data_IF_185273212543
#
_entry.id   IF_185273212543
#
_cell.length_a   1.000
_cell.length_b   1.000
_cell.length_c   1.000
_cell.angle_alpha   90.00
_cell.angle_beta   90.00
_cell.angle_gamma   90.00
#
_symmetry.space_group_name_H-M   'P 1'
#
loop_
_entity.id
_entity.type
_entity.pdbx_description
1 polymer ?
#
# COMPACT_ATOMS: atom_id res chain seq x y z
N UNK A 1 4.35 66.41 -57.31
CA UNK A 1 5.64 65.88 -58.11
C UNK A 1 6.16 64.60 -57.65
N UNK A 2 5.61 63.91 -58.74
CA UNK A 2 6.69 63.46 -59.86
C UNK A 2 7.86 62.74 -59.64
N UNK A 3 8.14 61.33 -59.50
CA UNK A 3 7.70 60.71 -60.36
C UNK A 3 8.74 59.11 -60.61
N UNK A 4 8.10 58.30 -60.23
CA UNK A 4 8.85 56.77 -61.09
C UNK A 4 9.57 56.36 -60.80
N UNK A 5 10.60 55.26 -60.19
CA UNK A 5 11.84 54.83 -60.74
C UNK A 5 11.75 53.13 -61.19
N UNK A 6 11.61 52.90 -62.66
CA UNK A 6 11.84 51.57 -63.09
C UNK A 6 12.85 50.67 -62.35
N UNK A 7 12.39 49.73 -62.18
CA UNK A 7 11.82 48.43 -63.08
C UNK A 7 13.41 47.79 -64.07
N UNK A 8 13.62 46.28 -64.05
CA UNK A 8 14.37 45.58 -64.44
C UNK A 8 15.88 46.04 -64.54
N UNK A 9 17.04 45.18 -64.24
CA UNK A 9 17.05 43.44 -64.95
C UNK A 9 18.03 43.15 -63.88
N UNK A 10 17.84 41.29 -63.25
CA UNK A 10 18.14 39.94 -64.40
C UNK A 10 20.13 39.93 -64.15
N UNK A 11 19.90 38.98 -62.61
CA UNK A 11 21.29 37.59 -63.33
C UNK A 11 23.00 38.25 -62.76
N UNK A 12 23.10 37.54 -61.88
CA UNK A 12 24.19 36.37 -61.71
C UNK A 12 24.11 35.83 -60.36
N UNK A 13 24.01 34.87 -59.96
CA UNK A 13 23.68 33.29 -59.36
C UNK A 13 25.25 33.41 -59.25
N UNK A 14 26.06 33.33 -58.43
CA UNK A 14 27.29 32.64 -58.61
C UNK A 14 27.15 31.89 -56.92
N UNK A 15 27.50 29.89 -57.86
CA UNK A 15 26.96 29.18 -56.67
C UNK A 15 28.09 28.93 -55.77
N UNK A 16 27.62 28.90 -54.51
CA UNK A 16 28.28 28.43 -53.72
C UNK A 16 28.29 26.70 -53.26
N UNK A 17 29.55 26.81 -53.22
CA UNK A 17 30.10 25.08 -53.42
C UNK A 17 29.36 24.47 -52.03
N UNK A 18 29.49 23.36 -52.18
CA UNK A 18 28.69 22.26 -51.48
C UNK A 18 30.31 21.39 -50.79
N UNK A 19 29.95 21.71 -48.93
CA UNK A 19 31.10 20.65 -48.41
C UNK A 19 30.14 19.82 -47.76
N UNK A 20 30.05 19.04 -47.84
CA UNK A 20 29.66 17.29 -47.29
C UNK A 20 29.97 16.97 -46.35
N UNK A 21 30.26 17.51 -45.21
CA UNK A 21 30.70 16.84 -44.08
C UNK A 21 29.91 15.58 -43.75
N UNK A 22 30.64 14.34 -43.94
CA UNK A 22 29.67 12.74 -43.40
C UNK A 22 29.89 12.95 -42.08
N UNK A 23 28.85 13.38 -40.78
CA UNK A 23 28.92 12.76 -39.69
C UNK A 23 28.84 11.29 -40.02
N UNK A 24 29.40 10.47 -39.33
CA UNK A 24 29.61 8.75 -39.12
C UNK A 24 28.52 8.28 -37.93
N UNK A 25 27.57 8.07 -38.17
CA UNK A 25 26.42 7.61 -37.42
C UNK A 25 27.29 6.66 -36.77
N UNK A 26 27.37 6.85 -35.12
CA UNK A 26 27.73 5.48 -34.46
C UNK A 26 26.48 4.90 -34.26
N UNK A 27 26.50 3.51 -34.75
CA UNK A 27 25.45 2.79 -34.53
C UNK A 27 25.80 1.78 -33.07
N UNK A 28 24.86 2.55 -31.83
CA UNK A 28 25.11 2.07 -31.09
C UNK A 28 24.61 0.36 -31.28
N UNK A 29 25.21 -0.47 -30.95
CA UNK A 29 24.36 -1.92 -30.75
C UNK A 29 23.90 -2.42 -29.33
N UNK A 30 22.70 -1.81 -29.67
CA UNK A 30 21.68 -2.18 -28.38
C UNK A 30 22.13 -3.21 -27.89
N UNK A 31 22.18 -3.60 -26.71
CA UNK A 31 22.37 -4.88 -26.27
C UNK A 31 20.73 -5.63 -25.95
N UNK A 32 19.98 -6.73 -26.30
CA UNK A 32 19.42 -7.10 -26.70
C UNK A 32 18.82 -7.00 -24.81
N UNK A 33 17.68 -5.85 -25.09
CA UNK A 33 16.91 -5.84 -23.55
C UNK A 33 16.74 -6.93 -22.84
N UNK A 34 17.34 -8.03 -21.93
CA UNK A 34 16.64 -8.54 -21.60
C UNK A 34 15.39 -8.58 -20.86
N UNK A 35 14.24 -9.91 -20.84
CA UNK A 35 13.17 -8.92 -20.16
C UNK A 35 13.62 -9.59 -18.74
N UNK A 36 12.83 -9.21 -17.93
CA UNK A 36 13.04 -8.69 -16.51
C UNK A 36 12.65 -10.46 -16.20
N UNK A 37 13.77 -10.95 -15.37
CA UNK A 37 13.58 -12.74 -15.27
C UNK A 37 12.61 -12.78 -14.53
N UNK A 38 11.59 -13.98 -15.60
CA UNK A 38 10.59 -14.03 -14.64
C UNK A 38 10.53 -14.68 -13.12
N UNK A 39 10.73 -14.28 -11.57
CA UNK A 39 10.99 -15.14 -11.32
C UNK A 39 9.84 -15.86 -11.12
N UNK A 40 10.10 -17.35 -11.13
CA UNK A 40 9.05 -18.59 -11.04
C UNK A 40 8.07 -18.31 -10.25
N UNK A 41 6.61 -18.12 -10.98
CA UNK A 41 5.72 -18.22 -10.63
C UNK A 41 5.35 -19.91 -9.99
N UNK A 42 5.91 -20.67 -9.37
CA UNK A 42 6.23 -22.08 -9.09
C UNK A 42 6.51 -22.82 -7.32
N UNK A 43 7.38 -22.24 -7.35
CA UNK A 43 7.39 -22.70 -5.36
C UNK A 43 6.15 -21.91 -4.85
N UNK A 44 5.22 -22.74 -4.19
CA UNK A 44 4.83 -22.72 -2.50
C UNK A 44 5.49 -22.15 -2.12
N UNK A 45 5.74 -21.24 -0.90
CA UNK A 45 6.72 -21.09 -0.09
C UNK A 45 6.60 -22.32 1.07
N UNK A 46 7.47 -22.93 1.34
CA UNK A 46 7.75 -23.78 2.60
C UNK A 46 6.91 -23.02 3.99
N UNK A 47 5.67 -22.19 3.72
CA UNK A 47 4.90 -21.87 4.60
C UNK A 47 4.44 -22.29 5.62
N UNK A 48 4.04 -22.38 7.07
CA UNK A 48 5.25 -21.83 7.71
C UNK A 48 6.69 -22.36 7.92
N UNK A 49 7.72 -21.69 7.95
CA UNK A 49 9.21 -22.08 8.50
C UNK A 49 9.42 -23.10 9.42
N UNK A 50 9.82 -24.10 9.28
CA UNK A 50 10.67 -25.14 9.93
C UNK A 50 11.46 -24.54 11.34
N UNK A 51 10.83 -24.79 12.52
CA UNK A 51 11.99 -24.45 13.70
C UNK A 51 11.28 -23.84 14.63
N UNK A 52 11.78 -23.06 16.30
CA UNK A 52 10.74 -22.12 16.72
C UNK A 52 10.85 -20.63 16.17
N UNK A 53 10.02 -19.72 16.67
CA UNK A 53 9.78 -18.47 16.29
C UNK A 53 11.03 -17.64 16.26
N UNK A 54 11.54 -16.58 15.23
CA UNK A 54 13.04 -15.91 15.99
C UNK A 54 12.91 -15.20 16.95
N UNK A 55 13.24 -14.40 17.74
CA UNK A 55 13.19 -14.27 18.98
C UNK A 55 13.70 -12.57 18.35
N UNK A 56 13.55 -11.42 18.88
CA UNK A 56 14.01 -10.25 18.81
C UNK A 56 15.22 -9.60 19.90
N UNK A 57 15.88 -8.98 20.21
CA UNK A 57 16.80 -8.63 21.47
C UNK A 57 16.22 -8.94 22.81
N UNK A 58 15.03 -8.47 23.10
CA UNK A 58 14.31 -8.83 24.41
C UNK A 58 13.72 -9.93 24.51
N UNK A 59 14.28 -11.01 23.70
CA UNK A 59 13.87 -12.13 23.63
C UNK A 59 12.25 -12.90 23.36
N UNK A 60 11.78 -12.04 23.08
CA UNK A 60 9.93 -11.93 22.46
C UNK A 60 9.98 -12.67 20.96
N UNK A 61 9.06 -13.19 20.57
CA UNK A 61 8.76 -13.57 19.35
C UNK A 61 8.66 -12.03 18.62
N UNK A 62 9.64 -12.28 17.15
CA UNK A 62 10.05 -10.52 16.29
C UNK A 62 9.05 -11.53 15.49
N UNK A 63 7.69 -10.25 15.57
CA UNK A 63 7.20 -10.03 14.18
C UNK A 63 7.39 -8.93 13.48
N UNK A 64 8.67 -8.27 13.82
CA UNK A 64 8.90 -6.77 12.96
C UNK A 64 8.30 -7.36 11.53
N UNK A 65 8.11 -6.48 10.79
CA UNK A 65 8.31 -5.76 9.45
C UNK A 65 7.05 -5.81 8.91
N UNK A 66 7.27 -6.05 7.17
CA UNK A 66 6.00 -5.65 6.68
C UNK A 66 5.01 -7.26 6.66
N UNK A 67 3.97 -6.73 6.21
CA UNK A 67 2.53 -7.34 6.58
C UNK A 67 1.30 -7.05 5.76
N UNK A 68 1.04 -7.82 4.54
CA UNK A 68 0.38 -7.56 3.94
C UNK A 68 -1.12 -9.06 4.35
N UNK A 69 -2.20 -8.41 4.23
CA UNK A 69 -3.11 -8.77 4.42
C UNK A 69 -3.42 -9.79 3.42
N UNK A 70 -3.53 -10.76 3.30
CA UNK A 70 -3.77 -12.01 2.35
C UNK A 70 -5.55 -12.32 1.84
N UNK A 71 -6.53 -11.56 2.66
CA UNK A 71 -7.66 -11.66 2.71
C UNK A 71 -8.61 -10.62 2.38
N UNK A 72 -8.33 -9.91 1.33
CA UNK A 72 -9.31 -9.31 1.03
C UNK A 72 -10.74 -9.52 0.81
N UNK A 73 -10.99 -10.86 0.27
CA UNK A 73 -12.38 -11.51 -0.17
C UNK A 73 -12.68 -11.65 1.30
N UNK A 74 -12.45 -12.59 2.12
CA UNK A 74 -12.82 -13.21 3.28
C UNK A 74 -13.14 -12.83 5.12
N UNK A 75 -12.51 -10.86 4.96
CA UNK A 75 -12.97 -10.14 5.73
C UNK A 75 -13.63 -8.68 5.27
N UNK A 76 -14.30 -8.59 4.07
CA UNK A 76 -15.04 -8.19 3.44
C UNK A 76 -16.94 -8.59 3.19
N UNK A 77 -16.83 -10.29 3.80
CA UNK A 77 -17.73 -10.77 3.38
C UNK A 77 -17.84 -12.06 3.40
N UNK A 78 -17.85 -12.45 4.74
CA UNK A 78 -17.86 -13.70 5.09
C UNK A 78 -19.10 -14.82 5.16
N UNK A 79 -20.30 -13.81 4.64
CA UNK A 79 -21.50 -14.66 4.36
C UNK A 79 -21.29 -15.12 2.84
N UNK A 80 -20.33 -14.66 2.13
CA UNK A 80 -19.81 -14.79 1.11
C UNK A 80 -18.98 -16.32 0.36
N UNK A 81 -18.58 -16.44 1.61
CA UNK A 81 -17.69 -17.68 2.19
C UNK A 81 -18.26 -19.17 3.11
N UNK A 82 -19.91 -18.65 2.63
CA UNK A 82 -20.34 -19.79 3.41
C UNK A 82 -20.74 -20.57 4.12
N UNK A 83 -20.06 -18.92 5.56
CA UNK A 83 -20.41 -19.52 7.22
C UNK A 83 -21.79 -18.91 7.27
N UNK A 84 -22.49 -19.55 7.80
CA UNK A 84 -23.68 -19.26 8.58
C UNK A 84 -23.88 -18.38 9.71
N UNK A 85 -23.93 -17.41 9.46
CA UNK A 85 -23.96 -16.35 10.88
C UNK A 85 -24.97 -16.28 11.50
N UNK A 86 -25.15 -16.85 12.66
CA UNK A 86 -26.23 -16.74 13.82
C UNK A 86 -26.41 -15.18 14.25
N UNK A 87 -27.49 -14.47 13.05
CA UNK A 87 -27.55 -13.33 13.54
C UNK A 87 -28.59 -12.83 14.20
N UNK A 88 -28.35 -12.17 15.24
CA UNK A 88 -29.70 -11.44 15.81
C UNK A 88 -31.09 -11.09 14.77
N UNK A 89 -32.03 -10.95 15.28
CA UNK A 89 -32.89 -10.36 13.69
C UNK A 89 -32.86 -8.89 13.70
N UNK A 90 -32.65 -7.97 14.39
CA UNK A 90 -31.92 -6.70 14.28
C UNK A 90 -30.70 -6.44 13.25
N UNK A 91 -29.87 -7.47 13.53
CA UNK A 91 -28.35 -7.30 12.85
C UNK A 91 -28.21 -7.72 11.96
N UNK A 92 -28.86 -8.54 11.57
CA UNK A 92 -29.37 -9.41 10.02
C UNK A 92 -29.91 -8.15 9.12
N UNK A 93 -31.26 -7.23 9.76
CA UNK A 93 -31.81 -6.21 8.99
C UNK A 93 -30.82 -5.16 8.86
N UNK A 94 -29.94 -4.70 9.84
CA UNK A 94 -28.98 -3.68 9.61
C UNK A 94 -27.77 -4.23 8.85
N UNK A 95 -27.44 -5.50 8.61
CA UNK A 95 -26.71 -6.07 7.44
C UNK A 95 -27.08 -6.00 5.91
N UNK A 96 -28.45 -6.41 6.11
CA UNK A 96 -29.13 -6.52 4.86
C UNK A 96 -29.62 -5.24 4.59
N UNK A 97 -29.40 -3.70 4.83
CA UNK A 97 -29.81 -2.56 4.55
C UNK A 97 -28.87 -2.19 4.18
N UNK A 98 -27.70 -2.20 4.84
CA UNK A 98 -25.57 -1.34 4.70
C UNK A 98 -25.35 -2.25 3.49
N UNK A 99 -26.01 -3.98 2.99
CA UNK A 99 -25.31 -4.25 2.18
C UNK A 99 -26.20 -3.76 1.21
N UNK A 100 -27.45 -3.32 0.68
CA UNK A 100 -27.91 -2.91 0.08
C UNK A 100 -27.75 -1.02 -0.28
N UNK A 101 -27.49 -0.46 0.32
CA UNK A 101 -26.92 1.43 0.56
C UNK A 101 -25.69 1.48 0.01
N UNK A 102 -24.92 -0.45 0.15
CA UNK A 102 -23.46 -0.13 -0.56
C UNK A 102 -22.57 0.60 1.08
N UNK A 103 -22.75 0.20 2.40
CA UNK A 103 -22.03 0.35 3.30
C UNK A 103 -21.73 2.17 3.79
N UNK A 104 -22.60 2.54 2.69
CA UNK A 104 -22.64 4.57 3.01
C UNK A 104 -22.34 4.98 3.98
N UNK A 105 -22.65 4.87 4.90
CA UNK A 105 -22.25 4.50 6.65
C UNK A 105 -20.62 4.19 7.03
N UNK A 106 -20.31 3.28 6.48
CA UNK A 106 -18.70 2.91 6.56
C UNK A 106 -17.90 4.28 6.67
N UNK A 107 -17.21 4.85 7.86
CA UNK A 107 -16.14 5.34 7.91
C UNK A 107 -15.09 5.45 7.05
N UNK A 108 -14.67 3.80 6.39
CA UNK A 108 -13.66 4.22 5.48
C UNK A 108 -14.04 4.78 4.01
N UNK A 109 -15.53 4.66 4.05
CA UNK A 109 -16.01 5.92 2.59
C UNK A 109 -15.75 6.99 2.55
N UNK A 110 -15.62 8.05 3.80
CA UNK A 110 -15.18 8.85 4.01
C UNK A 110 -13.83 9.20 4.18
N UNK A 111 -12.87 8.10 4.00
CA UNK A 111 -11.47 8.37 4.19
C UNK A 111 -11.27 8.30 5.96
N UNK A 112 -12.04 7.91 6.58
CA UNK A 112 -11.73 7.75 7.86
C UNK A 112 -11.63 6.08 8.43
N UNK A 113 -10.80 5.90 9.43
CA UNK A 113 -9.89 4.93 9.97
C UNK A 113 -11.96 3.89 10.57
N UNK A 114 -11.52 2.65 10.09
CA UNK A 114 -12.31 1.62 9.87
C UNK A 114 -12.30 1.20 11.59
N UNK A 115 -11.65 1.43 12.25
CA UNK A 115 -11.03 1.27 13.79
C UNK A 115 -10.16 -0.22 13.63
N UNK A 116 -10.27 -0.78 14.74
CA UNK A 116 -9.11 -2.16 15.31
C UNK A 116 -10.94 -3.64 15.12
N UNK A 117 -10.31 -4.53 15.31
CA UNK A 117 -9.51 -5.47 14.13
C UNK A 117 -9.20 -4.95 12.81
N UNK A 118 -10.29 -4.40 12.17
CA UNK A 118 -10.79 -4.14 10.82
C UNK A 118 -9.67 -3.45 9.56
N UNK A 119 -9.43 -2.26 10.64
CA UNK A 119 -8.05 -1.79 10.17
C UNK A 119 -6.81 -2.91 9.46
N UNK A 120 -6.51 -3.80 10.52
CA UNK A 120 -5.11 -4.87 9.73
C UNK A 120 -5.89 -5.75 8.94
N UNK A 121 -7.15 -5.86 8.48
CA UNK A 121 -7.71 -6.75 7.42
C UNK A 121 -8.36 -5.68 5.86
N UNK A 122 -7.58 -4.42 6.13
CA UNK A 122 -8.21 -3.37 5.04
C UNK A 122 -6.98 -3.85 3.77
N UNK A 123 -7.05 -3.75 2.74
CA UNK A 123 -6.59 -4.48 1.69
C UNK A 123 -5.22 -3.80 1.19
N UNK A 124 -4.63 -3.22 2.46
CA UNK A 124 -3.47 -2.38 2.11
C UNK A 124 -2.40 -2.94 3.25
N UNK A 125 -1.16 -3.04 3.31
CA UNK A 125 0.16 -3.17 4.08
C UNK A 125 0.06 -2.51 5.20
N UNK A 126 0.24 -2.98 5.96
CA UNK A 126 1.14 -1.98 7.41
C UNK A 126 2.50 -3.01 7.86
N UNK A 127 3.37 -2.23 8.64
CA UNK A 127 4.36 -2.90 9.14
C UNK A 127 4.50 -2.41 10.74
N UNK A 128 4.71 -3.74 11.16
CA UNK A 128 5.38 -3.48 12.75
C UNK A 128 6.18 -3.24 12.94
N UNK A 129 6.82 -2.44 14.37
CA UNK A 129 7.47 -2.54 15.03
C UNK A 129 7.71 -2.13 15.89
N UNK A 130 8.43 -3.52 17.06
CA UNK A 130 8.72 -3.67 18.22
C UNK A 130 10.01 -2.51 18.79
N UNK A 131 10.13 -2.08 19.92
CA UNK A 131 10.92 -1.66 21.08
C UNK A 131 10.81 -2.05 22.17
N UNK A 132 11.42 -2.06 23.23
CA UNK A 132 11.18 -2.26 24.72
C UNK A 132 9.91 -1.42 25.44
N UNK A 133 9.19 -2.13 25.58
CA UNK A 133 7.84 -1.45 26.28
C UNK A 133 6.78 -0.86 25.20
N UNK A 134 6.65 -0.88 23.73
CA UNK A 134 5.83 -0.35 22.38
C UNK A 134 6.04 -1.01 21.73
N UNK A 135 4.80 -1.63 21.52
CA UNK A 135 4.67 -2.30 19.66
C UNK A 135 3.55 -1.17 19.02
N UNK A 136 4.14 -0.95 17.87
CA UNK A 136 3.68 0.24 16.91
C UNK A 136 3.19 -0.43 15.91
N UNK A 137 2.10 -0.11 14.59
CA UNK A 137 1.68 -0.76 13.64
C UNK A 137 1.15 0.84 13.31
N UNK A 138 2.24 0.84 11.84
CA UNK A 138 1.68 1.65 10.74
C UNK A 138 0.94 1.36 9.81
N UNK A 139 -0.04 1.73 9.56
CA UNK A 139 -0.92 1.57 8.43
C UNK A 139 -1.18 2.06 7.12
N UNK A 140 -0.89 1.63 6.08
CA UNK A 140 -0.88 2.66 4.81
C UNK A 140 -2.69 2.91 4.54
N UNK A 141 -3.29 1.76 5.24
CA UNK A 141 -4.75 2.09 4.72
C UNK A 141 -5.36 3.01 5.79
N UNK A 142 -6.58 3.62 5.84
CA UNK A 142 -7.20 4.23 6.71
C UNK A 142 -6.50 5.49 7.18
N UNK A 143 -5.98 6.29 6.50
CA UNK A 143 -5.55 7.70 6.25
C UNK A 143 -4.07 7.74 7.15
N UNK A 144 -3.22 6.89 6.82
CA UNK A 144 -1.90 6.77 6.93
C UNK A 144 -1.86 6.80 8.36
N UNK A 145 -2.15 5.96 9.50
CA UNK A 145 -2.49 6.06 10.79
C UNK A 145 -2.08 5.12 11.25
N UNK A 146 -1.41 4.90 12.69
CA UNK A 146 -0.50 4.33 13.24
C UNK A 146 -0.92 3.66 14.67
N UNK A 147 -1.01 2.47 15.38
CA UNK A 147 -1.99 2.32 16.18
C UNK A 147 -0.70 1.81 17.16
N UNK A 148 -0.56 2.41 18.19
CA UNK A 148 0.64 2.14 19.42
C UNK A 148 0.14 1.01 20.50
N UNK A 149 0.49 -0.11 20.75
CA UNK A 149 0.23 -1.20 21.97
C UNK A 149 1.39 -1.02 23.17
N UNK A 150 1.07 -0.07 24.12
CA UNK A 150 1.72 -0.70 25.15
C UNK A 150 2.47 -1.80 25.85
N UNK A 151 3.66 -1.63 25.94
CA UNK A 151 3.57 -3.79 26.45
C UNK A 151 4.96 -3.26 28.01
N UNK A 152 4.58 -1.95 28.68
CA UNK A 152 5.25 -1.27 29.42
C UNK A 152 4.92 -1.81 30.58
N UNK A 153 3.27 -3.05 30.81
CA UNK A 153 2.99 -2.86 31.96
C UNK A 153 1.99 -1.67 32.59
N UNK A 154 1.44 -0.40 31.49
CA UNK A 154 1.20 0.31 32.12
C UNK A 154 -0.46 -0.07 32.50
N UNK A 155 -1.41 0.89 32.84
CA UNK A 155 -3.07 0.25 33.23
C UNK A 155 -3.88 1.29 32.32
N UNK A 156 -4.84 1.16 31.62
CA UNK A 156 -5.87 2.35 30.77
C UNK A 156 -6.44 3.55 31.57
N UNK A 157 -6.12 4.42 30.99
CA UNK A 157 -6.37 5.79 31.29
C UNK A 157 -7.88 5.36 32.10
N UNK A 158 -8.04 6.50 32.68
CA UNK A 158 -9.25 6.32 33.77
C UNK A 158 -10.75 6.79 33.00
N UNK A 159 -10.37 7.79 32.13
CA UNK A 159 -10.69 8.56 30.88
C UNK A 159 -10.02 8.66 29.30
N UNK A 160 -10.81 7.52 29.19
CA UNK A 160 -9.44 7.00 27.83
C UNK A 160 -10.31 7.85 26.64
N UNK A 161 -9.07 8.60 25.74
CA UNK A 161 -9.48 9.11 25.09
C UNK A 161 -10.03 7.97 23.76
N UNK A 162 -11.84 8.46 22.83
CA UNK A 162 -12.26 7.66 22.15
C UNK A 162 -11.92 8.15 20.38
N UNK A 163 -10.47 7.77 20.71
CA UNK A 163 -10.16 7.94 19.23
C UNK A 163 -10.03 6.74 18.33
N UNK A 164 -10.32 6.90 17.19
CA UNK A 164 -10.70 5.37 16.33
C UNK A 164 -9.58 4.43 16.60
N UNK A 165 -8.63 4.24 17.37
CA UNK A 165 -8.17 3.05 17.13
C UNK A 165 -7.74 2.46 19.08
N UNK A 166 -8.76 3.17 19.94
CA UNK A 166 -8.43 3.11 21.61
C UNK A 166 -7.46 3.85 22.02
N UNK A 167 -7.26 3.10 23.21
CA UNK A 167 -5.47 3.03 23.84
C UNK A 167 -5.73 1.36 23.68
N UNK A 168 -4.66 1.14 23.63
CA UNK A 168 -4.09 0.03 23.27
C UNK A 168 -2.92 -0.50 24.57
N UNK A 169 -3.04 -1.77 25.13
CA UNK A 169 -2.25 -1.67 26.07
C UNK A 169 -1.79 -3.51 25.63
N UNK A 170 -0.83 -4.39 25.46
CA UNK A 170 -0.89 -5.91 25.35
C UNK A 170 0.45 -6.31 26.52
N UNK A 171 0.69 -7.46 26.40
CA UNK A 171 1.53 -7.62 27.08
C UNK A 171 1.92 -9.48 26.57
N UNK A 172 3.03 -9.73 27.18
CA UNK A 172 4.07 -11.67 26.09
C UNK A 172 3.77 -12.32 27.26
N UNK A 173 2.56 -13.28 26.60
CA UNK A 173 2.47 -14.51 27.61
C UNK A 173 3.04 -15.40 26.85
N UNK A 174 4.56 -15.81 27.38
CA UNK A 174 5.29 -16.70 26.88
C UNK A 174 5.51 -15.75 25.19
N UNK A 175 5.32 -16.54 24.20
CA UNK A 175 5.22 -17.11 22.82
C UNK A 175 4.40 -16.02 22.13
N UNK A 176 3.24 -15.68 22.98
CA UNK A 176 1.46 -15.09 22.37
C UNK A 176 2.07 -13.80 22.99
N UNK A 177 1.23 -13.04 22.04
CA UNK A 177 0.99 -11.62 22.16
C UNK A 177 -0.70 -11.34 22.04
#
# INVERSE_FOLDING_TARGET
MSRSMSQLEWRCRVGVLAATVMVPVVAAAQAPVQPPAQEARGQRSAWPPAGPAPKNADGKPDIQGAWEPNAIRMNVDMLATGVEIPFQPWAEKLYKDRKANISREDPEARCLPPGVPRMSTTPYPFRIMQTPGLTLIAYEGGAHIWRQIFTDGRQHSKDPNPSWLGESIGWWDGDVF
#
